data_IF_118823807891
#
_entry.id   IF_118823807891
#
_cell.length_a   1.000
_cell.length_b   1.000
_cell.length_c   1.000
_cell.angle_alpha   90.00
_cell.angle_beta   90.00
_cell.angle_gamma   90.00
#
_symmetry.space_group_name_H-M   'P 1'
#
loop_
_entity.id
_entity.type
_entity.pdbx_description
1 polymer ?
#
# COMPACT_ATOMS: atom_id res chain seq x y z
N UNK A 1 -21.48 45.77 -20.24
CA UNK A 1 -21.15 44.38 -20.40
C UNK A 1 -19.92 43.57 -20.78
N UNK A 2 -18.75 44.94 -20.16
CA UNK A 2 -17.27 44.42 -20.13
C UNK A 2 -17.18 43.61 -18.70
N UNK A 3 -17.91 43.67 -18.08
CA UNK A 3 -17.98 43.24 -16.24
C UNK A 3 -18.38 41.97 -16.67
N UNK A 4 -19.30 41.57 -17.40
CA UNK A 4 -19.68 39.94 -17.31
C UNK A 4 -19.08 39.22 -17.58
N UNK A 5 -18.38 39.79 -18.90
CA UNK A 5 -17.65 38.67 -19.58
C UNK A 5 -16.34 38.18 -18.52
N UNK A 6 -15.79 39.64 -17.57
CA UNK A 6 -14.80 38.79 -16.66
C UNK A 6 -15.05 37.65 -15.82
N UNK A 7 -16.30 38.07 -15.16
CA UNK A 7 -16.69 37.24 -14.26
C UNK A 7 -17.24 35.87 -15.07
N UNK A 8 -17.88 35.72 -16.52
CA UNK A 8 -17.44 34.16 -16.76
C UNK A 8 -16.03 33.48 -17.10
N UNK A 9 -15.74 34.60 -18.18
CA UNK A 9 -14.01 34.13 -17.89
C UNK A 9 -13.41 33.35 -16.66
N UNK A 10 -13.36 34.16 -15.78
CA UNK A 10 -13.15 33.48 -14.07
C UNK A 10 -13.96 32.44 -13.83
N UNK A 11 -14.72 32.61 -14.02
CA UNK A 11 -15.74 31.13 -13.85
C UNK A 11 -15.46 29.87 -14.32
N UNK A 12 -15.15 29.85 -15.64
CA UNK A 12 -14.77 29.17 -16.81
C UNK A 12 -13.82 28.39 -16.30
N UNK A 13 -12.07 29.41 -16.02
CA UNK A 13 -11.29 29.07 -15.66
C UNK A 13 -10.95 28.44 -14.11
N UNK A 14 -11.70 28.64 -13.92
CA UNK A 14 -11.80 27.74 -12.34
C UNK A 14 -13.27 26.66 -12.60
N UNK A 15 -13.35 26.21 -13.31
CA UNK A 15 -14.06 24.63 -13.88
C UNK A 15 -13.26 23.99 -14.06
N UNK A 16 -12.53 24.29 -15.39
CA UNK A 16 -11.14 23.35 -15.53
C UNK A 16 -10.46 22.66 -14.64
N UNK A 17 -10.22 23.51 -13.35
CA UNK A 17 -9.44 23.65 -12.20
C UNK A 17 -9.75 22.35 -11.44
N UNK A 18 -11.33 22.38 -11.21
CA UNK A 18 -12.33 21.64 -10.64
C UNK A 18 -12.02 20.26 -11.08
N UNK A 19 -12.22 20.16 -12.55
CA UNK A 19 -11.92 18.94 -13.18
C UNK A 19 -10.92 17.98 -13.46
N UNK A 20 -9.97 19.07 -13.49
CA UNK A 20 -8.36 17.82 -13.21
C UNK A 20 -8.15 17.54 -11.63
N UNK A 21 -8.73 17.90 -11.31
CA UNK A 21 -8.20 17.55 -9.40
C UNK A 21 -8.97 16.77 -8.97
N UNK A 22 -9.87 16.55 -9.69
CA UNK A 22 -11.58 15.24 -9.19
C UNK A 22 -10.42 14.31 -10.09
N UNK A 23 -10.16 14.35 -11.37
CA UNK A 23 -10.12 12.93 -11.61
C UNK A 23 -8.27 12.39 -11.40
N UNK A 24 -7.30 13.48 -11.00
CA UNK A 24 -6.52 13.43 -10.68
C UNK A 24 -6.61 12.35 -8.98
N UNK A 25 -7.51 13.03 -8.13
CA UNK A 25 -7.96 12.04 -7.06
C UNK A 25 -8.31 11.01 -6.98
N UNK A 26 -9.55 10.74 -7.87
CA UNK A 26 -10.09 9.49 -8.24
C UNK A 26 -9.18 8.06 -8.52
N UNK A 27 -8.14 8.79 -9.51
CA UNK A 27 -6.80 8.09 -10.16
C UNK A 27 -6.01 7.57 -8.98
N UNK A 28 -5.42 8.46 -8.16
CA UNK A 28 -4.95 8.57 -6.85
C UNK A 28 -5.30 7.23 -5.54
N UNK A 29 -6.43 7.23 -5.42
CA UNK A 29 -7.25 6.38 -4.59
C UNK A 29 -7.28 5.26 -5.35
N UNK A 30 -7.55 5.07 -6.56
CA UNK A 30 -7.22 3.30 -7.18
C UNK A 30 -5.89 2.95 -6.81
N UNK A 31 -5.26 3.86 -7.43
CA UNK A 31 -3.62 3.02 -7.10
C UNK A 31 -3.53 2.55 -5.24
N UNK A 32 -3.88 3.78 -4.25
CA UNK A 32 -3.70 3.20 -3.33
C UNK A 32 -4.20 1.91 -2.91
N UNK A 33 -5.65 1.43 -3.32
CA UNK A 33 -6.34 0.39 -3.43
C UNK A 33 -5.64 -0.82 -3.75
N UNK A 34 -5.52 -0.73 -5.18
CA UNK A 34 -4.23 -1.68 -5.40
C UNK A 34 -3.36 -1.94 -4.69
N UNK A 35 -2.44 -0.96 -3.94
CA UNK A 35 -1.02 -0.78 -3.21
C UNK A 35 -1.62 -1.57 -1.83
N UNK A 36 -2.93 -1.43 -1.07
CA UNK A 36 -3.37 -1.61 0.09
C UNK A 36 -3.72 -3.47 -0.20
N UNK A 37 -4.11 -3.58 -1.43
CA UNK A 37 -4.31 -5.44 -1.90
C UNK A 37 -2.85 -5.76 -2.35
N UNK A 38 -1.63 -5.18 -2.85
CA UNK A 38 -0.34 -5.88 -3.17
C UNK A 38 0.03 -5.89 -1.61
N UNK A 39 -0.11 -5.39 -0.75
CA UNK A 39 0.48 -5.08 0.67
C UNK A 39 -0.09 -7.12 1.23
N UNK A 40 -1.47 -6.59 1.22
CA UNK A 40 -2.16 -7.87 1.60
C UNK A 40 -1.35 -8.67 1.06
N UNK A 41 -1.38 -8.96 -0.03
CA UNK A 41 -0.96 -10.40 -1.09
C UNK A 41 0.10 -11.04 -0.38
N UNK A 42 1.54 -9.68 0.01
CA UNK A 42 2.97 -10.13 0.09
C UNK A 42 2.66 -10.84 1.45
N UNK A 43 1.72 -10.06 2.62
CA UNK A 43 2.05 -10.52 4.31
C UNK A 43 1.37 -11.49 4.08
N UNK A 44 0.48 -12.46 2.97
CA UNK A 44 -0.07 -13.64 3.40
C UNK A 44 1.20 -14.62 2.75
N UNK A 45 1.78 -14.12 1.64
CA UNK A 45 3.01 -15.04 1.36
C UNK A 45 4.12 -14.99 2.42
N UNK A 46 4.30 -13.92 3.25
CA UNK A 46 5.15 -13.96 3.93
C UNK A 46 4.68 -14.73 5.24
N UNK A 47 3.33 -14.84 5.66
CA UNK A 47 3.11 -15.61 7.02
C UNK A 47 2.54 -16.70 5.99
N UNK A 48 2.79 -17.55 5.13
CA UNK A 48 2.82 -18.66 4.35
C UNK A 48 4.14 -18.94 4.63
N UNK A 49 5.20 -18.76 3.82
CA UNK A 49 6.28 -18.56 4.13
C UNK A 49 6.92 -19.12 5.27
N UNK A 50 6.50 -18.28 6.10
CA UNK A 50 6.85 -18.71 7.53
C UNK A 50 6.53 -19.84 8.30
N UNK A 51 5.13 -20.26 7.94
CA UNK A 51 4.66 -21.57 8.12
C UNK A 51 5.18 -22.49 7.64
N UNK A 52 5.58 -22.76 6.23
CA UNK A 52 6.85 -23.62 5.78
C UNK A 52 7.93 -24.11 6.44
N UNK A 53 8.93 -22.62 6.85
CA UNK A 53 9.81 -22.78 7.35
C UNK A 53 9.80 -23.02 8.81
N UNK A 54 8.69 -22.88 9.42
CA UNK A 54 8.15 -23.05 10.76
C UNK A 54 8.07 -25.07 10.92
N UNK A 55 7.45 -25.40 9.71
CA UNK A 55 7.03 -26.80 10.01
C UNK A 55 8.30 -27.86 9.37
N UNK A 56 9.24 -27.09 8.59
CA UNK A 56 10.70 -27.59 7.66
C UNK A 56 9.74 -28.61 6.54
N UNK A 57 9.36 -27.64 6.31
CA UNK A 57 8.61 -28.22 5.00
C UNK A 57 8.78 -27.57 3.59
N UNK A 58 9.98 -26.92 3.43
CA UNK A 58 10.65 -26.32 2.47
C UNK A 58 11.58 -25.91 3.02
N UNK A 59 12.55 -26.21 1.40
CA UNK A 59 14.67 -25.96 2.09
C UNK A 59 14.34 -24.16 2.38
N UNK A 60 15.51 -23.62 3.11
CA UNK A 60 15.88 -22.22 2.76
C UNK A 60 16.02 -21.77 1.87
N UNK A 61 16.43 -22.07 0.65
CA UNK A 61 16.94 -21.65 -0.84
C UNK A 61 15.16 -21.11 -1.53
N UNK A 62 14.56 -22.42 -1.17
CA UNK A 62 12.98 -22.24 -1.42
C UNK A 62 12.17 -20.51 -1.29
N UNK A 63 12.35 -20.57 0.21
CA UNK A 63 11.74 -19.73 0.92
C UNK A 63 12.13 -18.60 0.76
N UNK A 64 13.65 -18.31 0.27
CA UNK A 64 14.52 -17.29 0.26
C UNK A 64 14.22 -16.59 -1.02
N UNK A 65 13.76 -17.73 -2.37
CA UNK A 65 12.74 -17.64 -3.86
C UNK A 65 12.32 -16.51 -3.55
N UNK A 66 11.33 -17.44 -3.08
CA UNK A 66 9.66 -16.88 -3.15
C UNK A 66 9.46 -15.43 -2.16
N UNK A 67 10.50 -14.96 -1.06
CA UNK A 67 10.62 -14.13 -0.83
C UNK A 67 11.51 -12.77 -1.27
N UNK A 68 12.09 -13.11 -2.33
CA UNK A 68 12.58 -12.08 -3.16
C UNK A 68 12.06 -11.76 -4.11
N UNK A 69 11.11 -12.45 -4.83
CA UNK A 69 10.00 -12.36 -5.71
C UNK A 69 8.65 -11.09 -5.36
N UNK A 70 8.51 -11.49 -4.00
CA UNK A 70 7.60 -10.85 -2.76
C UNK A 70 7.89 -9.73 -2.59
N UNK A 71 9.64 -9.23 -2.60
CA UNK A 71 10.39 -8.07 -2.39
C UNK A 71 10.24 -7.50 -3.55
N UNK A 72 10.21 -7.78 -4.30
CA UNK A 72 10.78 -7.20 -6.10
C UNK A 72 9.24 -6.44 -6.06
N UNK A 73 8.32 -7.16 -5.83
CA UNK A 73 6.74 -6.82 -6.41
C UNK A 73 6.82 -5.68 -5.08
N UNK A 74 6.97 -6.13 -4.04
CA UNK A 74 6.36 -4.64 -3.24
C UNK A 74 7.43 -3.96 -3.49
N UNK A 75 8.64 -3.42 -3.89
CA UNK A 75 9.80 -2.56 -3.90
C UNK A 75 9.23 -1.81 -5.52
N UNK A 76 8.63 -2.30 -6.49
CA UNK A 76 7.84 -1.88 -7.72
C UNK A 76 6.43 -1.38 -7.55
N UNK A 77 5.50 -1.99 -6.26
CA UNK A 77 4.41 -1.46 -5.92
C UNK A 77 4.79 -0.25 -5.21
N UNK A 78 5.56 -0.19 -4.15
CA UNK A 78 6.21 1.08 -4.13
C UNK A 78 6.61 2.51 -4.78
N UNK A 79 7.40 2.12 -5.61
CA UNK A 79 7.91 2.90 -6.52
C UNK A 79 6.69 3.39 -7.31
N UNK A 80 5.99 2.74 -7.66
CA UNK A 80 4.98 3.11 -8.65
C UNK A 80 4.12 4.18 -7.81
N UNK A 81 3.86 4.11 -6.36
CA UNK A 81 3.03 4.65 -5.66
C UNK A 81 3.84 6.23 -5.53
N UNK A 82 5.21 6.51 -5.20
CA UNK A 82 5.80 7.48 -5.34
C UNK A 82 5.86 8.05 -6.37
N UNK A 83 5.89 7.47 -7.34
CA UNK A 83 5.94 8.23 -8.64
C UNK A 83 4.96 8.92 -9.05
N UNK A 84 3.68 8.00 -8.65
CA UNK A 84 2.31 8.68 -8.92
C UNK A 84 1.44 9.73 -8.03
N UNK A 85 2.13 9.69 -6.96
CA UNK A 85 1.55 10.52 -5.77
C UNK A 85 2.98 11.70 -5.40
N UNK A 86 3.15 13.05 -6.46
CA UNK A 86 3.75 13.93 -5.99
C UNK A 86 3.93 14.58 -4.77
N UNK A 87 2.70 14.68 -4.13
CA UNK A 87 1.89 15.01 -2.95
C UNK A 87 1.69 13.76 -2.13
N UNK A 88 2.63 13.02 -1.54
CA UNK A 88 2.17 12.03 -0.66
C UNK A 88 0.60 12.76 0.12
N UNK A 89 -0.04 12.06 0.61
CA UNK A 89 -1.36 12.13 1.41
C UNK A 89 -1.25 11.09 2.41
N UNK A 90 -2.03 11.35 3.79
CA UNK A 90 -1.73 10.95 4.54
C UNK A 90 -1.89 8.96 4.86
N UNK A 91 -2.82 8.64 3.70
CA UNK A 91 -3.02 7.20 3.39
C UNK A 91 -1.42 6.97 2.34
N UNK A 92 -1.33 7.75 1.52
CA UNK A 92 0.02 7.34 0.60
C UNK A 92 1.28 7.33 1.82
N UNK A 93 1.71 7.63 2.56
CA UNK A 93 2.39 7.97 3.69
C UNK A 93 2.33 6.71 4.74
N UNK A 94 1.35 5.96 4.96
CA UNK A 94 0.95 4.53 5.71
C UNK A 94 1.17 3.97 4.61
N UNK A 95 0.44 3.67 3.51
CA UNK A 95 1.24 2.32 2.37
C UNK A 95 2.86 2.18 2.49
N UNK A 96 3.03 3.57 1.97
CA UNK A 96 4.76 3.38 2.27
C UNK A 96 5.78 2.94 3.10
N UNK A 97 4.95 3.20 4.14
CA UNK A 97 5.42 2.46 5.89
C UNK A 97 5.39 1.24 6.11
N UNK A 98 4.19 0.77 5.53
CA UNK A 98 3.49 -0.65 5.41
C UNK A 98 4.52 -1.49 4.22
N UNK A 99 4.87 -0.96 2.95
CA UNK A 99 5.85 -1.55 2.51
C UNK A 99 7.20 -2.02 3.17
N UNK A 100 7.69 -1.24 3.27
CA UNK A 100 8.64 -1.18 4.64
C UNK A 100 8.98 -2.04 5.56
N UNK A 101 7.47 -1.98 6.06
CA UNK A 101 7.67 -2.84 7.56
C UNK A 101 7.46 -4.58 6.83
N UNK A 102 6.87 -4.65 5.72
CA UNK A 102 6.99 -5.80 5.00
C UNK A 102 8.22 -6.62 4.35
N UNK A 103 9.01 -5.00 3.67
CA UNK A 103 10.45 -6.08 3.13
C UNK A 103 11.46 -5.98 4.57
N UNK A 104 10.99 -5.63 5.97
CA UNK A 104 11.82 -5.49 6.78
C UNK A 104 11.71 -7.17 7.39
N UNK A 105 10.42 -7.51 7.28
CA UNK A 105 9.75 -8.88 8.25
C UNK A 105 10.33 -9.98 6.93
N UNK A 106 10.15 -10.06 5.67
CA UNK A 106 10.58 -10.80 4.80
C UNK A 106 12.30 -11.26 5.05
N UNK A 107 13.07 -10.65 4.84
CA UNK A 107 14.52 -10.28 5.80
C UNK A 107 14.36 -11.03 7.20
N UNK A 108 14.17 -11.47 8.29
CA UNK A 108 13.47 -11.76 9.43
C UNK A 108 13.40 -13.00 8.86
N UNK A 109 12.61 -13.43 7.67
CA UNK A 109 11.69 -14.97 7.54
C UNK A 109 12.99 -15.23 7.02
N UNK A 110 13.72 -14.63 6.17
CA UNK A 110 15.20 -15.10 5.41
C UNK A 110 16.19 -15.75 6.40
N UNK A 111 16.55 -14.75 7.59
CA UNK A 111 17.00 -15.22 8.40
C UNK A 111 16.45 -16.05 9.20
N UNK A 112 15.39 -16.93 9.71
CA UNK A 112 15.10 -17.40 10.30
C UNK A 112 14.79 -18.67 9.62
N UNK A 113 14.85 -19.20 8.73
CA UNK A 113 14.80 -20.39 7.55
C UNK A 113 16.08 -20.72 7.55
N UNK A 114 16.86 -19.99 7.11
CA UNK A 114 18.19 -19.87 6.90
C UNK A 114 19.09 -20.65 8.25
N UNK A 115 18.80 -20.22 9.66
CA UNK A 115 19.19 -20.48 10.53
C UNK A 115 18.23 -21.73 10.89
N UNK A 116 17.95 -22.69 10.09
CA UNK A 116 16.83 -23.67 10.68
C UNK A 116 16.11 -23.88 11.85
N UNK A 117 15.40 -22.38 11.95
CA UNK A 117 14.45 -22.41 13.22
C UNK A 117 14.99 -22.31 14.46
N UNK A 118 15.87 -22.16 14.62
CA UNK A 118 16.72 -22.28 16.42
C UNK A 118 16.84 -20.94 16.65
N UNK A 119 16.74 -19.38 16.02
CA UNK A 119 16.07 -18.37 16.65
C UNK A 119 15.78 -17.65 15.71
N UNK A 120 14.99 -16.41 16.41
CA UNK A 120 14.30 -15.33 15.48
C UNK A 120 12.65 -15.76 15.08
N UNK A 121 12.09 -16.75 15.64
CA UNK A 121 10.54 -17.23 15.72
C UNK A 121 10.06 -15.66 16.54
N UNK A 122 10.11 -15.37 17.85
CA UNK A 122 9.08 -14.13 18.00
C UNK A 122 9.45 -12.89 17.78
N UNK A 123 10.73 -12.86 17.04
CA UNK A 123 11.04 -11.63 15.72
C UNK A 123 10.08 -11.46 14.52
N UNK A 124 10.17 -12.75 14.13
CA UNK A 124 9.15 -13.06 12.56
C UNK A 124 7.79 -12.84 13.03
N UNK A 125 7.06 -13.48 14.36
CA UNK A 125 5.60 -13.51 14.42
C UNK A 125 5.56 -12.44 14.95
N UNK A 126 6.04 -11.59 15.72
CA UNK A 126 5.80 -9.81 15.87
C UNK A 126 5.66 -9.10 14.49
N UNK A 127 6.78 -9.30 13.61
CA UNK A 127 6.67 -8.75 12.43
C UNK A 127 5.75 -8.30 11.21
N UNK A 128 5.21 -9.96 11.71
CA UNK A 128 3.78 -10.23 10.86
C UNK A 128 2.69 -10.25 11.49
N UNK A 129 2.32 -10.12 12.84
CA UNK A 129 1.24 -9.21 13.08
C UNK A 129 1.18 -7.70 13.36
N UNK A 130 2.68 -6.77 13.53
CA UNK A 130 2.80 -5.89 12.66
C UNK A 130 2.05 -5.33 11.47
N UNK A 131 2.50 -6.08 10.33
CA UNK A 131 2.10 -6.11 9.00
C UNK A 131 0.83 -6.18 8.68
N UNK A 132 0.11 -7.23 9.65
CA UNK A 132 -1.50 -7.70 9.67
C UNK A 132 -2.22 -6.45 9.93
N UNK A 133 -2.04 -6.13 11.66
CA UNK A 133 -1.83 -5.03 11.58
C UNK A 133 -2.03 -3.64 10.74
N UNK A 134 -1.34 -3.40 10.21
CA UNK A 134 -0.77 -1.94 8.82
C UNK A 134 -2.19 -2.34 8.11
N UNK A 135 -2.36 -3.40 7.70
CA UNK A 135 -3.60 -3.91 6.64
C UNK A 135 -4.57 -3.78 6.73
N UNK A 136 -5.50 -3.22 8.50
CA UNK A 136 -6.49 -3.54 8.57
C UNK A 136 -6.74 -1.77 9.12
N UNK A 137 -5.67 -1.05 9.27
CA UNK A 137 -5.37 0.57 9.12
C UNK A 137 -5.51 0.91 7.94
N UNK A 138 -5.07 0.40 7.35
CA UNK A 138 -4.50 0.83 5.47
C UNK A 138 -6.17 0.85 4.93
N UNK A 139 -7.40 -0.29 5.13
CA UNK A 139 -7.96 -0.78 4.95
C UNK A 139 -9.06 0.36 5.28
N UNK A 140 -9.45 0.17 6.82
CA UNK A 140 -10.09 1.21 7.63
C UNK A 140 -9.93 2.65 7.08
N UNK A 141 -8.79 3.31 6.24
CA UNK A 141 -8.51 4.44 6.35
C UNK A 141 -8.77 5.03 5.16
N UNK A 142 -8.71 3.49 3.60
CA UNK A 142 -9.45 3.40 2.30
C UNK A 142 -10.94 3.72 2.17
N UNK A 143 -11.62 2.91 3.16
CA UNK A 143 -12.48 3.30 3.28
C UNK A 143 -13.47 4.64 4.09
N UNK A 144 -12.73 4.83 4.66
CA UNK A 144 -13.26 6.58 5.32
C UNK A 144 -13.23 7.05 4.12
N UNK A 145 -12.08 7.63 3.14
CA UNK A 145 -11.54 8.24 2.19
C UNK A 145 -13.04 8.11 1.33
N UNK A 146 -13.24 6.74 1.01
CA UNK A 146 -14.12 6.19 -0.39
C UNK A 146 -15.36 6.53 0.53
N UNK A 147 -16.11 6.54 1.73
CA UNK A 147 -17.10 6.77 1.62
C UNK A 147 -17.31 8.66 2.08
N UNK A 148 -16.38 8.66 2.50
CA UNK A 148 -16.41 10.67 2.63
C UNK A 148 -17.13 10.68 0.63
N UNK A 149 -15.83 10.43 -0.25
CA UNK A 149 -16.17 10.88 -1.21
C UNK A 149 -17.30 10.69 -2.15
N UNK A 150 -18.27 9.21 -2.00
CA UNK A 150 -19.14 8.70 -1.46
C UNK A 150 -20.55 10.24 -1.48
N UNK A 151 -20.35 9.96 -0.09
CA UNK A 151 -21.22 11.62 0.65
C UNK A 151 -21.05 13.04 -0.40
N UNK A 152 -20.12 13.11 -0.86
CA UNK A 152 -20.08 14.27 -1.14
C UNK A 152 -20.55 14.56 -3.07
N UNK A 153 -20.24 13.41 -3.42
CA UNK A 153 -20.71 12.84 -4.53
C UNK A 153 -22.43 12.93 -4.80
N UNK A 154 -22.66 12.39 -3.90
CA UNK A 154 -24.40 12.42 -3.94
C UNK A 154 -25.27 13.86 -3.71
N UNK A 155 -24.60 15.16 -3.67
CA UNK A 155 -24.62 16.06 -4.03
C UNK A 155 -24.73 16.42 -5.53
N UNK A 156 -25.47 15.85 -6.70
CA UNK A 156 -25.83 16.72 -8.33
C UNK A 156 -27.49 16.48 -8.14
#
# INVERSE_FOLDING_TARGET
MRRFFSVFLILFSLSSLFAESSETTLLTLKYQAVAIGEISLAYRLESLTMSLAAANAAGSEYISAILSETDATVKNAKSIILTKNSSPDPLTKEIVSAFDQLLKCSENIKKYSEAKGKNGRDEVEKCLEISRGNIDKLTDMYQKIQNKNKANGVKK
#
